data_IF_484654843120
#
_entry.id   IF_484654843120
#
_cell.length_a   1.000
_cell.length_b   1.000
_cell.length_c   1.000
_cell.angle_alpha   90.00
_cell.angle_beta   90.00
_cell.angle_gamma   90.00
#
_symmetry.space_group_name_H-M   'P 1'
#
loop_
_entity.id
_entity.type
_entity.pdbx_description
1 polymer ?
#
# COMPACT_ATOMS: atom_id res chain seq x y z
N UNK A 1 -10.24 -5.45 -18.37
CA UNK A 1 -8.74 -6.01 -19.22
C UNK A 1 -7.93 -6.71 -19.48
N UNK A 2 -7.67 -6.97 -20.61
CA UNK A 2 -6.98 -8.09 -21.27
C UNK A 2 -5.68 -8.25 -20.89
N UNK A 3 -5.60 -9.52 -20.83
CA UNK A 3 -4.07 -9.98 -19.86
C UNK A 3 -2.70 -9.58 -20.86
N UNK A 4 -2.42 -9.10 -22.17
CA UNK A 4 -1.81 -8.77 -23.26
C UNK A 4 -1.93 -7.06 -23.16
N UNK A 5 -2.25 -6.36 -22.29
CA UNK A 5 -1.99 -5.56 -21.97
C UNK A 5 -1.46 -5.42 -20.71
N UNK A 6 -1.46 -6.10 -19.52
CA UNK A 6 -0.66 -5.84 -19.06
C UNK A 6 0.37 -6.80 -18.57
N UNK A 7 0.87 -7.60 -19.65
CA UNK A 7 2.26 -8.48 -20.10
C UNK A 7 3.11 -7.07 -20.70
N UNK A 8 2.28 -6.21 -21.86
CA UNK A 8 2.92 -5.09 -22.73
C UNK A 8 3.17 -4.15 -21.65
N UNK A 9 2.60 -3.96 -20.74
CA UNK A 9 3.05 -2.35 -19.85
C UNK A 9 3.95 -2.96 -18.63
N UNK A 10 4.45 -4.31 -18.05
CA UNK A 10 5.11 -4.73 -17.89
C UNK A 10 6.79 -4.67 -18.33
N UNK A 11 6.45 -5.25 -19.59
CA UNK A 11 8.02 -5.48 -20.30
C UNK A 11 8.36 -3.76 -20.73
N UNK A 12 7.04 -2.69 -21.02
CA UNK A 12 7.36 -1.79 -20.86
C UNK A 12 7.84 -1.25 -19.68
N UNK A 13 7.90 -1.11 -18.94
CA UNK A 13 8.40 -0.70 -17.55
C UNK A 13 9.69 -1.49 -16.77
N UNK A 14 9.71 -2.79 -17.23
CA UNK A 14 11.01 -3.48 -17.09
C UNK A 14 12.10 -2.84 -17.93
N UNK A 15 11.79 -2.51 -19.26
CA UNK A 15 12.61 -1.92 -19.68
C UNK A 15 13.50 -0.37 -19.90
N UNK A 16 12.27 0.31 -19.29
CA UNK A 16 12.42 1.45 -18.26
C UNK A 16 13.42 1.56 -16.94
N UNK A 17 13.31 0.05 -16.58
CA UNK A 17 14.05 -0.11 -15.01
C UNK A 17 15.66 -0.71 -15.41
N UNK A 18 15.97 -0.21 -16.99
CA UNK A 18 16.95 -1.78 -17.62
C UNK A 18 16.93 -3.11 -17.45
N UNK A 19 15.98 -3.38 -17.18
CA UNK A 19 16.01 -5.21 -16.68
C UNK A 19 15.54 -5.79 -17.93
N UNK A 20 15.65 -6.91 -18.54
CA UNK A 20 15.80 -7.81 -19.44
C UNK A 20 14.35 -8.45 -19.70
N UNK A 21 13.92 -8.43 -20.58
CA UNK A 21 12.70 -8.85 -20.86
C UNK A 21 11.90 -10.29 -20.39
N UNK A 22 12.54 -11.29 -19.81
CA UNK A 22 12.26 -12.20 -19.36
C UNK A 22 11.60 -12.62 -17.94
N UNK A 23 11.03 -13.74 -17.64
CA UNK A 23 9.83 -14.24 -16.69
C UNK A 23 10.78 -13.88 -15.30
N UNK A 24 12.29 -14.23 -15.31
CA UNK A 24 12.94 -13.76 -13.91
C UNK A 24 12.75 -12.29 -13.51
N UNK A 25 13.23 -11.66 -14.56
CA UNK A 25 12.91 -10.00 -14.48
C UNK A 25 11.15 -9.27 -14.11
N UNK A 26 10.69 -9.93 -15.08
CA UNK A 26 9.36 -10.03 -14.90
C UNK A 26 8.04 -9.97 -13.55
N UNK A 27 8.75 -10.76 -13.21
CA UNK A 27 8.71 -11.29 -11.20
C UNK A 27 9.32 -11.38 -10.57
N UNK A 28 10.24 -10.42 -10.77
CA UNK A 28 11.60 -10.02 -9.42
C UNK A 28 11.12 -9.02 -8.62
N UNK A 29 11.55 -8.68 -7.52
CA UNK A 29 11.56 -7.99 -6.46
C UNK A 29 11.90 -6.59 -7.04
N UNK A 30 13.45 -6.01 -8.12
CA UNK A 30 14.05 -5.09 -8.55
C UNK A 30 12.72 -4.31 -9.33
N UNK A 31 11.84 -5.18 -10.08
CA UNK A 31 10.82 -4.37 -11.05
C UNK A 31 9.49 -4.21 -9.77
N UNK A 32 9.58 -4.36 -8.92
CA UNK A 32 8.23 -3.96 -7.84
C UNK A 32 8.78 -2.67 -7.19
N UNK A 33 10.47 -2.49 -6.50
CA UNK A 33 10.80 -1.51 -6.35
C UNK A 33 10.86 -0.52 -7.31
N UNK A 34 11.43 -0.40 -8.51
CA UNK A 34 11.14 0.43 -9.68
C UNK A 34 9.55 0.82 -9.63
N UNK A 35 8.77 0.31 -9.80
CA UNK A 35 7.23 0.39 -10.17
C UNK A 35 6.84 1.40 -9.03
N UNK A 36 7.21 1.14 -7.41
CA UNK A 36 6.64 2.13 -6.50
C UNK A 36 7.93 3.39 -6.23
N UNK A 37 9.25 3.36 -6.46
CA UNK A 37 9.67 4.63 -7.03
C UNK A 37 9.24 5.62 -7.50
N UNK A 38 8.92 4.99 -9.59
CA UNK A 38 8.21 6.33 -10.23
C UNK A 38 6.60 6.17 -10.20
N UNK A 39 6.08 5.39 -8.96
CA UNK A 39 4.63 5.58 -8.46
C UNK A 39 4.78 7.54 -7.81
N UNK A 40 3.38 7.92 -8.61
CA UNK A 40 3.17 9.31 -8.53
C UNK A 40 2.00 9.45 -7.02
N UNK A 41 1.98 8.37 -6.92
CA UNK A 41 0.77 8.65 -5.46
C UNK A 41 1.40 7.59 -4.44
N UNK A 42 2.48 7.78 -4.11
CA UNK A 42 3.20 6.77 -3.14
C UNK A 42 2.77 7.34 -1.55
N UNK A 43 2.87 8.51 -1.79
CA UNK A 43 3.01 9.44 -0.59
C UNK A 43 1.69 9.35 0.26
N UNK A 44 0.81 9.28 -1.08
CA UNK A 44 -0.57 9.10 0.02
C UNK A 44 -0.96 7.71 1.29
N UNK A 45 -0.06 6.75 0.82
CA UNK A 45 -0.01 6.04 1.49
C UNK A 45 0.38 6.34 3.06
N UNK A 46 1.46 7.37 3.57
CA UNK A 46 1.80 8.03 5.02
C UNK A 46 0.28 8.62 5.09
N UNK A 47 -0.42 9.10 4.43
CA UNK A 47 -1.80 9.54 4.68
C UNK A 47 -2.85 9.13 5.49
N UNK A 48 -2.25 7.67 5.97
CA UNK A 48 -3.35 6.51 6.41
C UNK A 48 -2.62 5.70 7.55
N UNK A 49 -3.52 5.41 8.96
CA UNK A 49 -3.24 4.19 9.84
C UNK A 49 -2.83 2.84 9.22
N UNK A 50 -2.05 2.69 9.09
CA UNK A 50 -1.74 0.99 8.56
C UNK A 50 -1.58 0.60 9.89
N UNK A 51 -2.72 -0.79 9.79
CA UNK A 51 -2.54 -2.04 11.02
C UNK A 51 -0.93 -2.40 11.15
N UNK A 52 -0.43 -2.89 11.93
CA UNK A 52 1.36 -3.73 11.98
C UNK A 52 0.92 -4.60 12.32
N UNK A 53 1.59 -5.47 11.91
CA UNK A 53 1.44 -7.28 11.69
C UNK A 53 1.28 -7.19 12.90
N UNK A 54 1.81 -7.14 14.08
CA UNK A 54 1.43 -7.92 15.61
C UNK A 54 0.53 -7.22 16.39
N UNK A 55 -1.05 -6.35 15.36
CA UNK A 55 -1.71 -6.12 15.94
C UNK A 55 -2.86 -7.32 15.35
N UNK A 56 -2.87 -7.80 14.66
CA UNK A 56 -3.62 -8.88 13.80
C UNK A 56 -3.72 -9.54 14.79
N UNK A 57 -5.17 -10.35 14.80
CA UNK A 57 -5.66 -11.45 15.93
C UNK A 57 -4.84 -12.61 15.80
N UNK A 58 -4.79 -12.91 14.44
CA UNK A 58 -4.23 -14.47 13.94
C UNK A 58 -2.87 -14.94 13.30
N UNK A 59 -2.32 -13.30 13.50
CA UNK A 59 -0.61 -13.46 13.39
C UNK A 59 0.16 -14.45 13.92
N UNK A 60 0.58 -15.28 13.49
CA UNK A 60 2.31 -16.08 14.11
C UNK A 60 2.98 -15.35 14.29
N UNK A 61 3.29 -14.66 15.21
CA UNK A 61 4.47 -13.44 15.59
C UNK A 61 6.17 -14.53 15.43
N UNK A 62 6.11 -15.63 15.43
CA UNK A 62 7.62 -16.37 15.03
C UNK A 62 7.78 -16.37 13.36
N UNK A 63 7.04 -16.03 12.69
CA UNK A 63 7.06 -15.73 11.52
C UNK A 63 7.02 -14.60 10.75
N UNK A 64 6.94 -13.22 10.99
CA UNK A 64 6.47 -12.36 11.00
C UNK A 64 7.46 -10.98 11.97
N UNK A 65 7.59 -9.93 11.10
CA UNK A 65 8.06 -8.62 12.19
C UNK A 65 6.88 -8.07 12.67
N UNK A 66 6.55 -7.98 14.15
CA UNK A 66 5.56 -7.45 14.58
C UNK A 66 5.50 -5.71 14.24
N UNK A 67 6.64 -5.43 13.86
CA UNK A 67 6.26 -3.43 13.86
C UNK A 67 6.61 -3.17 12.46
N UNK A 68 6.67 -3.93 11.51
CA UNK A 68 6.21 -3.84 9.81
C UNK A 68 4.73 -3.40 10.07
N UNK A 69 4.15 -2.61 8.93
CA UNK A 69 3.18 -2.71 8.36
C UNK A 69 2.68 -4.15 7.36
N UNK A 70 1.43 -4.21 8.26
CA UNK A 70 0.27 -5.23 7.18
C UNK A 70 0.02 -4.99 5.74
N UNK A 71 -0.14 -6.18 5.31
CA UNK A 71 -0.26 -6.26 3.67
C UNK A 71 -2.14 -6.28 3.78
N UNK A 72 -2.69 -5.19 3.80
CA UNK A 72 -4.06 -4.52 3.52
C UNK A 72 -4.73 -4.83 2.34
N UNK A 73 -5.10 -6.10 1.85
CA UNK A 73 -6.28 -5.65 1.03
C UNK A 73 -7.63 -5.95 1.24
N UNK A 74 -8.22 -5.78 2.46
CA UNK A 74 -9.44 -5.57 1.92
C UNK A 74 -10.02 -3.97 2.06
N UNK A 75 -9.12 -3.41 1.78
CA UNK A 75 -9.45 -1.64 1.76
C UNK A 75 -11.13 -1.61 1.08
N UNK A 76 -11.40 -2.60 0.30
CA UNK A 76 -12.69 -2.22 -0.59
C UNK A 76 -13.95 -2.67 0.49
N UNK A 77 -13.45 -3.66 1.91
CA UNK A 77 -14.90 -3.92 2.49
C UNK A 77 -14.84 -2.38 3.98
N UNK A 78 -13.22 -2.48 4.53
CA UNK A 78 -13.37 -1.46 5.51
C UNK A 78 -12.12 -0.29 5.14
N UNK A 79 -12.10 0.61 4.32
CA UNK A 79 -10.70 1.84 4.49
C UNK A 79 -10.16 2.10 5.26
N UNK A 80 -8.75 1.61 4.96
CA UNK A 80 -8.25 2.43 6.33
C UNK A 80 -8.50 4.06 6.67
N UNK A 81 -7.72 4.35 7.98
CA UNK A 81 -8.44 5.74 8.52
C UNK A 81 -7.70 6.53 7.81
N UNK A 82 -7.77 7.81 7.60
CA UNK A 82 -7.17 8.88 7.32
C UNK A 82 -6.39 9.54 8.16
N UNK A 83 -5.18 9.86 8.40
CA UNK A 83 -4.63 10.19 10.01
C UNK A 83 -5.61 11.62 9.90
N UNK A 84 -6.05 12.74 9.35
CA UNK A 84 -6.72 13.54 9.51
C UNK A 84 -8.21 13.57 9.96
N UNK A 85 -8.92 12.07 9.90
CA UNK A 85 -9.96 11.81 10.46
C UNK A 85 -10.36 12.01 11.88
N UNK A 86 -9.32 12.16 12.87
CA UNK A 86 -9.13 12.48 14.09
C UNK A 86 -9.27 13.69 14.49
N UNK A 87 -8.35 14.09 13.78
CA UNK A 87 -8.16 16.22 13.85
C UNK A 87 -9.80 16.60 13.54
N UNK A 88 -10.49 15.78 12.40
CA UNK A 88 -11.72 16.78 12.12
C UNK A 88 -12.89 16.33 12.90
N UNK A 89 -12.73 15.31 13.00
CA UNK A 89 -13.90 14.31 13.95
C UNK A 89 -13.79 15.20 15.59
N UNK A 90 -12.86 15.50 16.18
CA UNK A 90 -12.51 16.19 17.42
C UNK A 90 -12.94 17.35 17.56
N UNK A 91 -12.94 18.15 16.21
CA UNK A 91 -13.15 19.52 15.88
C UNK A 91 -14.97 19.52 15.66
N UNK A 92 -15.33 18.58 15.27
CA UNK A 92 -17.02 18.65 15.08
C UNK A 92 -17.71 18.09 16.79
N UNK A 93 -16.78 17.23 17.43
CA UNK A 93 -17.37 17.26 18.79
C UNK A 93 -16.74 18.17 20.28
N UNK A 94 -16.21 19.19 19.88
CA UNK A 94 -16.00 20.22 20.48
C UNK A 94 -16.50 21.26 20.18
N UNK A 95 -17.20 21.57 18.75
CA UNK A 95 -18.26 22.56 18.50
C UNK A 95 -19.54 21.88 18.99
N UNK A 96 -20.30 20.71 18.86
CA UNK A 96 -21.07 20.34 19.63
C UNK A 96 -21.45 20.53 21.01
N UNK A 97 -20.20 19.99 21.48
CA UNK A 97 -20.02 20.36 23.34
C UNK A 97 -19.99 21.73 24.31
N UNK A 98 -20.17 22.85 23.02
CA UNK A 98 -19.89 24.58 23.03
C UNK A 98 -21.46 24.68 22.97
N UNK A 99 -22.45 23.99 22.14
CA UNK A 99 -24.09 25.06 22.23
C UNK A 99 -24.44 24.49 23.39
#
# INVERSE_FOLDING_TARGET
MSEQFISKYLESEATKAGLPIDLDSLTSRELAEALNREDKLKNLRDEFYLPKKGTLPEADLTLIDPDEDSIYLCGNSLGLMPKATKEITNEQFDKWAKT
#
